data_IF_653794082659
#
_entry.id   IF_653794082659
#
_cell.length_a   1.000
_cell.length_b   1.000
_cell.length_c   1.000
_cell.angle_alpha   90.00
_cell.angle_beta   90.00
_cell.angle_gamma   90.00
#
_symmetry.space_group_name_H-M   'P 1'
#
loop_
_entity.id
_entity.type
_entity.pdbx_description
1 polymer ?
#
# COMPACT_ATOMS: atom_id res chain seq x y z
N UNK A 1 32.46 61.64 18.08
CA UNK A 1 31.70 60.50 18.16
C UNK A 1 31.94 59.83 19.22
N UNK A 2 31.53 59.51 20.23
CA UNK A 2 32.15 58.32 21.37
C UNK A 2 31.32 57.09 20.44
N UNK A 3 32.41 55.79 20.63
CA UNK A 3 32.27 54.65 20.04
C UNK A 3 31.39 54.20 20.67
N UNK A 4 29.90 53.73 20.59
CA UNK A 4 29.47 53.00 21.18
C UNK A 4 29.98 51.48 21.60
N UNK A 5 30.09 51.29 23.03
CA UNK A 5 30.60 50.09 23.00
C UNK A 5 31.84 50.01 22.96
N UNK A 6 32.34 48.11 23.65
CA UNK A 6 33.79 47.90 23.74
C UNK A 6 34.33 46.71 23.04
N UNK A 7 35.07 46.73 22.23
CA UNK A 7 35.79 45.14 21.63
C UNK A 7 37.06 44.86 22.31
N UNK A 8 36.64 43.49 23.14
CA UNK A 8 37.33 42.28 23.96
C UNK A 8 38.40 41.62 22.94
N UNK A 9 39.41 40.95 22.54
CA UNK A 9 40.07 39.68 22.05
C UNK A 9 39.97 38.81 23.01
N UNK A 10 39.77 37.83 22.85
CA UNK A 10 39.76 36.86 23.48
C UNK A 10 40.98 35.60 23.29
N UNK A 11 41.16 35.04 24.00
CA UNK A 11 42.70 34.30 23.95
C UNK A 11 42.67 33.08 22.79
N UNK A 12 41.18 32.89 22.83
CA UNK A 12 40.88 31.97 21.27
C UNK A 12 40.78 32.35 19.62
N UNK A 13 41.24 34.22 20.02
CA UNK A 13 40.91 34.55 18.98
C UNK A 13 39.71 35.09 18.14
N UNK A 14 38.60 34.83 19.03
CA UNK A 14 37.20 35.52 18.93
C UNK A 14 37.17 37.00 19.45
N UNK A 15 36.25 37.75 19.40
CA UNK A 15 35.95 39.31 19.42
C UNK A 15 34.72 38.80 20.40
N UNK A 16 34.75 39.12 21.59
CA UNK A 16 33.79 39.70 22.74
C UNK A 16 33.47 41.23 22.26
N UNK A 17 32.27 41.25 22.01
CA UNK A 17 31.15 42.66 22.07
C UNK A 17 30.96 43.22 23.62
N UNK A 18 30.89 44.51 24.09
CA UNK A 18 30.28 44.69 25.50
C UNK A 18 29.82 46.53 25.33
N UNK A 19 28.75 46.99 26.21
CA UNK A 19 28.08 48.08 25.73
C UNK A 19 27.58 48.11 27.58
N UNK A 20 27.24 49.49 27.86
CA UNK A 20 26.76 49.79 29.13
C UNK A 20 25.43 50.43 28.73
N UNK A 21 24.43 50.02 29.22
CA UNK A 21 23.31 50.70 29.34
C UNK A 21 22.29 50.39 30.77
N UNK A 22 21.57 51.82 31.06
CA UNK A 22 21.23 51.69 32.78
C UNK A 22 21.91 51.23 33.12
N UNK A 23 23.40 51.83 33.72
CA UNK A 23 24.25 51.31 34.66
C UNK A 23 24.60 49.85 34.71
N UNK A 24 24.00 49.14 33.88
CA UNK A 24 24.82 47.55 33.64
C UNK A 24 25.37 47.38 32.50
N UNK A 25 26.83 46.57 32.28
CA UNK A 25 27.18 46.00 31.41
C UNK A 25 26.23 44.69 30.57
N UNK A 26 26.22 45.45 29.48
CA UNK A 26 25.84 43.81 28.54
C UNK A 26 26.88 43.75 27.21
N UNK A 27 26.74 42.08 27.33
CA UNK A 27 27.47 41.09 26.60
C UNK A 27 26.75 41.11 25.38
N UNK A 28 27.45 40.43 24.18
CA UNK A 28 26.99 40.00 23.14
C UNK A 28 26.84 38.38 23.44
N UNK A 29 26.00 37.91 23.18
CA UNK A 29 25.58 36.58 23.36
C UNK A 29 26.31 35.30 22.94
N UNK A 30 27.17 35.78 21.63
CA UNK A 30 27.93 34.93 21.00
C UNK A 30 29.16 35.73 20.73
N UNK A 31 30.13 34.98 20.41
CA UNK A 31 31.61 35.56 20.41
C UNK A 31 31.83 35.71 18.83
N UNK A 32 32.28 36.63 18.05
CA UNK A 32 32.38 37.27 16.70
C UNK A 32 33.95 36.80 16.40
N UNK A 33 33.70 35.69 14.91
CA UNK A 33 35.03 36.14 14.09
C UNK A 33 35.69 36.79 13.30
N UNK A 34 35.45 38.15 13.47
CA UNK A 34 35.80 39.74 12.93
C UNK A 34 35.03 40.81 13.45
N UNK A 35 36.24 41.41 13.24
CA UNK A 35 35.42 43.26 14.35
C UNK A 35 34.33 43.18 13.66
N UNK A 36 34.52 43.44 12.24
CA UNK A 36 33.30 43.85 11.38
C UNK A 36 31.82 43.42 12.09
N UNK A 37 31.95 42.25 11.86
CA UNK A 37 30.19 41.33 12.84
C UNK A 37 30.15 42.03 14.24
N UNK A 38 31.14 41.92 15.09
CA UNK A 38 31.18 42.80 16.42
C UNK A 38 31.06 44.06 16.46
N UNK A 39 31.31 45.03 15.67
CA UNK A 39 30.73 46.57 14.99
C UNK A 39 29.40 46.59 14.75
N UNK A 40 29.31 45.84 13.78
CA UNK A 40 27.50 45.38 13.14
C UNK A 40 26.52 45.35 14.24
N UNK A 41 27.19 44.20 15.11
CA UNK A 41 25.94 44.20 16.56
C UNK A 41 25.97 45.55 17.48
N UNK A 42 26.71 45.97 17.69
CA UNK A 42 26.67 46.92 18.51
C UNK A 42 26.16 48.39 17.96
N UNK A 43 26.06 48.73 16.54
CA UNK A 43 25.68 49.44 16.31
C UNK A 43 24.04 49.08 15.72
N UNK A 44 23.40 48.00 16.11
CA UNK A 44 22.02 47.24 16.50
C UNK A 44 21.99 47.30 17.40
N UNK A 45 22.42 47.03 18.56
CA UNK A 45 21.98 47.40 19.71
C UNK A 45 21.55 48.94 20.34
N UNK A 46 22.47 49.73 19.83
CA UNK A 46 23.06 51.28 19.85
C UNK A 46 21.43 51.86 19.18
N UNK A 47 21.12 51.56 18.02
CA UNK A 47 19.73 51.81 17.25
C UNK A 47 18.89 51.56 18.15
N UNK A 48 18.58 50.20 18.53
CA UNK A 48 17.31 49.74 19.16
C UNK A 48 17.18 50.51 20.66
N UNK A 49 18.12 50.95 21.53
CA UNK A 49 18.09 51.66 22.13
C UNK A 49 17.97 53.40 21.74
N UNK A 50 18.37 53.59 20.71
CA UNK A 50 18.11 55.45 20.02
C UNK A 50 16.17 55.34 20.10
N UNK A 51 15.79 53.79 19.32
CA UNK A 51 14.47 53.80 19.33
C UNK A 51 13.50 53.59 20.21
N UNK A 52 14.03 53.11 21.68
CA UNK A 52 12.88 52.50 22.96
C UNK A 52 12.22 51.37 22.47
N UNK A 53 13.22 50.48 21.80
CA UNK A 53 13.02 49.25 21.17
C UNK A 53 13.80 47.92 22.00
N UNK A 54 14.48 48.68 22.95
CA UNK A 54 15.69 47.77 23.27
C UNK A 54 15.45 46.89 24.97
N UNK A 55 15.70 45.61 24.92
CA UNK A 55 15.27 44.83 25.71
C UNK A 55 16.72 44.01 25.96
N UNK A 56 16.82 43.51 26.76
CA UNK A 56 18.18 43.08 27.40
C UNK A 56 18.91 41.90 26.52
N UNK A 57 20.06 41.75 25.63
CA UNK A 57 20.34 40.51 25.02
C UNK A 57 20.11 39.23 25.40
N UNK A 58 20.39 39.11 26.85
CA UNK A 58 20.20 37.87 27.65
C UNK A 58 18.54 37.37 27.19
N UNK A 59 18.05 38.34 27.38
CA UNK A 59 16.28 38.55 27.78
C UNK A 59 15.66 38.22 26.16
N UNK A 60 16.37 38.46 25.23
CA UNK A 60 15.96 38.32 23.37
C UNK A 60 16.08 36.91 23.62
N UNK A 61 17.42 36.57 23.49
CA UNK A 61 17.74 34.72 23.86
C UNK A 61 16.84 33.89 24.91
N UNK A 62 16.46 34.16 25.95
CA UNK A 62 15.84 33.34 26.30
C UNK A 62 14.10 33.30 25.99
N UNK A 63 13.71 34.58 25.15
CA UNK A 63 12.93 34.60 24.71
C UNK A 63 12.47 33.71 23.32
N UNK A 64 13.96 34.30 22.46
CA UNK A 64 13.82 33.29 21.45
C UNK A 64 14.29 31.51 21.39
N UNK A 65 14.57 31.38 22.44
CA UNK A 65 14.96 29.79 22.88
C UNK A 65 13.44 29.56 23.49
N UNK A 66 12.74 29.86 24.22
CA UNK A 66 11.52 29.52 24.96
C UNK A 66 10.10 29.28 23.77
N UNK A 67 10.45 30.43 22.80
CA UNK A 67 9.32 30.42 21.23
C UNK A 67 10.09 29.17 20.61
N UNK A 68 11.79 28.98 20.57
CA UNK A 68 11.79 27.89 19.83
C UNK A 68 11.31 26.31 20.18
N UNK A 69 11.47 26.30 21.61
CA UNK A 69 11.18 25.40 22.35
C UNK A 69 9.63 24.98 22.20
N UNK A 70 8.80 25.68 22.48
CA UNK A 70 7.05 25.86 22.38
C UNK A 70 6.73 25.66 20.80
N UNK A 71 7.72 26.11 19.86
CA UNK A 71 7.54 25.71 18.50
C UNK A 71 7.89 24.51 18.12
N UNK A 72 8.95 23.65 19.23
CA UNK A 72 9.26 22.69 18.73
C UNK A 72 8.23 21.38 19.70
N UNK A 73 7.81 22.18 20.49
CA UNK A 73 6.66 21.36 21.67
C UNK A 73 5.82 20.91 20.85
N UNK A 74 5.41 21.52 19.44
CA UNK A 74 3.99 22.03 18.98
C UNK A 74 4.28 20.38 17.57
N UNK A 75 6.01 20.70 17.23
CA UNK A 75 6.21 20.01 16.09
C UNK A 75 6.09 18.46 15.87
N UNK A 76 5.09 17.96 15.31
CA UNK A 76 4.82 16.44 15.35
C UNK A 76 6.48 15.72 14.75
N UNK A 77 6.31 14.39 15.76
CA UNK A 77 7.13 13.60 15.65
C UNK A 77 6.73 12.75 14.00
N UNK A 78 7.80 12.01 13.30
CA UNK A 78 7.59 10.86 12.30
C UNK A 78 6.52 10.36 12.28
N UNK A 79 5.86 9.72 13.48
CA UNK A 79 5.03 8.68 13.92
C UNK A 79 3.57 9.74 13.69
N UNK A 80 3.64 10.58 14.52
CA UNK A 80 2.60 11.39 14.96
C UNK A 80 1.94 12.13 13.43
N UNK A 81 3.14 12.46 12.77
CA UNK A 81 2.94 12.79 11.49
C UNK A 81 1.83 11.63 10.43
N UNK A 82 2.24 10.68 10.61
CA UNK A 82 1.66 9.28 9.69
C UNK A 82 -0.27 9.75 10.60
N UNK A 83 -0.36 9.88 11.70
CA UNK A 83 -1.75 9.46 11.93
C UNK A 83 -2.31 11.10 11.40
N UNK A 84 -1.58 12.09 11.41
CA UNK A 84 -2.12 13.51 10.38
C UNK A 84 -2.17 13.11 8.88
N UNK A 85 -1.43 12.41 8.36
CA UNK A 85 -1.09 12.12 7.05
C UNK A 85 -2.54 11.41 6.68
N UNK A 86 -2.76 9.89 7.27
CA UNK A 86 -3.54 9.01 7.17
C UNK A 86 -5.29 10.12 7.61
N UNK A 87 -5.20 10.78 8.18
CA UNK A 87 -6.51 11.81 8.21
C UNK A 87 -6.81 12.23 7.17
N UNK A 88 -5.67 12.80 6.76
CA UNK A 88 -5.87 13.69 5.35
C UNK A 88 -6.22 12.70 3.85
N UNK A 89 -5.41 11.77 3.89
CA UNK A 89 -6.10 10.85 3.20
C UNK A 89 -8.01 10.19 3.14
N UNK A 90 -8.42 10.53 3.92
CA UNK A 90 -9.68 10.15 4.38
C UNK A 90 -11.10 11.36 4.04
N UNK A 91 -9.85 12.32 4.35
CA UNK A 91 -10.73 13.53 3.55
C UNK A 91 -10.40 14.06 2.53
N UNK A 92 -9.91 13.34 1.47
CA UNK A 92 -9.91 13.62 0.15
C UNK A 92 -11.48 14.21 -0.45
N UNK A 93 -11.45 14.73 -1.72
CA UNK A 93 -12.75 14.80 -2.49
C UNK A 93 -12.72 12.94 -3.00
N UNK A 94 -11.90 12.39 -3.53
CA UNK A 94 -11.48 11.04 -4.13
C UNK A 94 -11.09 10.32 -2.57
N UNK A 95 -11.47 10.13 -1.21
CA UNK A 95 -10.89 9.16 -0.20
C UNK A 95 -10.11 7.93 -0.69
N UNK A 96 -9.11 7.41 0.41
CA UNK A 96 -8.06 6.49 -0.68
C UNK A 96 -9.23 4.93 0.31
N UNK A 97 -8.97 4.09 -0.34
CA UNK A 97 -9.52 3.15 -0.16
C UNK A 97 -9.69 2.39 0.80
N UNK A 98 -10.41 2.28 1.98
CA UNK A 98 -9.63 1.41 2.95
C UNK A 98 -9.14 0.76 3.49
N UNK A 99 -9.23 -0.55 2.51
CA UNK A 99 -8.15 -1.59 2.13
C UNK A 99 -6.60 -0.83 2.16
N UNK A 100 -6.35 0.00 1.26
CA UNK A 100 -5.17 1.02 1.14
C UNK A 100 -4.62 1.04 1.91
N UNK A 101 -5.46 2.20 2.80
CA UNK A 101 -5.09 2.59 4.01
C UNK A 101 -4.41 1.47 5.18
N UNK A 102 -5.36 0.29 5.26
CA UNK A 102 -5.00 -0.35 6.22
C UNK A 102 -3.22 -0.98 5.74
N UNK A 103 -3.05 -1.13 5.01
CA UNK A 103 -2.16 -1.40 3.98
C UNK A 103 -0.55 -0.80 4.17
N UNK A 104 -0.95 0.46 4.53
CA UNK A 104 -0.09 1.41 4.55
C UNK A 104 -0.09 1.56 5.46
N UNK A 105 -0.53 1.74 6.73
CA UNK A 105 -0.50 1.73 8.11
C UNK A 105 0.47 0.23 8.73
N UNK A 106 0.33 -1.08 8.04
CA UNK A 106 0.27 -1.63 8.72
C UNK A 106 1.94 -2.06 8.13
N UNK A 107 2.37 -1.40 6.81
CA UNK A 107 3.94 -0.80 6.17
C UNK A 107 4.19 -0.39 6.98
N UNK A 108 4.05 0.92 7.45
CA UNK A 108 4.15 1.60 8.14
C UNK A 108 4.71 1.32 9.69
N UNK A 109 3.41 0.41 10.09
CA UNK A 109 3.80 0.03 11.86
C UNK A 109 4.81 -0.80 11.82
N UNK A 110 4.90 -2.12 10.81
CA UNK A 110 6.09 -2.97 10.76
C UNK A 110 7.24 -2.42 10.56
N UNK A 111 7.96 -1.28 10.05
CA UNK A 111 9.28 -0.80 9.37
C UNK A 111 9.16 0.29 10.31
N UNK A 112 8.74 1.56 10.94
CA UNK A 112 9.03 2.50 11.29
C UNK A 112 8.61 2.75 12.58
N UNK A 113 6.85 2.69 12.70
CA UNK A 113 6.08 2.95 14.27
C UNK A 113 6.11 1.81 15.18
N UNK A 114 5.89 1.02 14.79
CA UNK A 114 6.40 -0.52 16.04
C UNK A 114 6.77 -1.46 15.05
N UNK A 115 8.14 -1.81 14.51
CA UNK A 115 8.36 -2.95 13.97
C UNK A 115 8.41 -4.43 14.46
N UNK A 116 8.52 -5.06 13.70
CA UNK A 116 8.20 -6.55 14.21
C UNK A 116 9.35 -7.64 13.97
N UNK A 117 9.69 -8.38 14.73
CA UNK A 117 9.43 -9.07 15.68
C UNK A 117 9.75 -8.22 17.11
N UNK A 118 8.60 -7.88 18.43
CA UNK A 118 9.02 -7.13 19.65
C UNK A 118 10.49 -7.83 19.87
N UNK A 119 11.56 -7.23 20.38
CA UNK A 119 12.93 -7.56 20.63
C UNK A 119 14.17 -6.56 20.12
N UNK A 120 15.04 -7.39 20.29
CA UNK A 120 16.18 -6.98 20.07
C UNK A 120 16.51 -5.96 18.56
N UNK A 121 15.65 -5.19 18.41
CA UNK A 121 15.66 -4.44 17.09
C UNK A 121 16.02 -3.27 16.45
N UNK A 122 17.44 -3.25 15.90
CA UNK A 122 18.46 -2.55 15.00
C UNK A 122 17.56 -0.36 15.56
N UNK A 123 18.38 -0.17 16.81
CA UNK A 123 17.70 1.26 17.40
C UNK A 123 17.64 2.35 16.05
N UNK A 124 18.31 2.40 14.86
CA UNK A 124 18.24 3.03 14.00
C UNK A 124 17.03 2.85 13.39
N UNK A 125 16.12 1.47 13.75
CA UNK A 125 14.54 1.76 12.97
C UNK A 125 13.36 2.32 13.64
N UNK A 126 14.17 2.51 15.32
CA UNK A 126 12.54 2.12 16.15
C UNK A 126 12.92 4.24 16.09
N UNK A 127 14.39 4.62 16.26
CA UNK A 127 14.50 5.96 16.68
C UNK A 127 13.79 7.16 15.29
N UNK A 128 13.31 6.38 14.03
CA UNK A 128 13.38 7.06 12.90
C UNK A 128 11.60 8.29 13.07
N UNK A 129 10.56 6.96 13.99
CA UNK A 129 9.48 7.40 14.43
C UNK A 129 9.61 8.66 15.65
N UNK A 130 10.62 8.18 16.11
CA UNK A 130 10.61 9.71 17.49
C UNK A 130 11.15 10.96 16.64
N UNK A 131 11.84 11.01 15.37
CA UNK A 131 12.35 12.46 15.09
C UNK A 131 11.18 13.37 15.07
N UNK A 132 10.95 14.88 15.38
CA UNK A 132 10.32 15.90 14.63
C UNK A 132 10.16 16.20 13.43
N UNK A 133 9.54 16.29 12.45
CA UNK A 133 9.42 16.21 11.27
C UNK A 133 10.27 17.27 10.89
N UNK A 134 10.41 18.45 11.42
CA UNK A 134 11.81 19.46 11.08
C UNK A 134 12.95 19.37 10.94
N UNK A 135 13.39 18.50 12.51
CA UNK A 135 14.67 17.59 12.29
C UNK A 135 14.87 16.67 11.94
N UNK A 136 13.96 15.69 10.69
CA UNK A 136 14.12 15.16 9.63
C UNK A 136 15.24 15.31 8.91
N UNK A 137 16.34 14.38 9.43
CA UNK A 137 17.62 14.77 8.07
C UNK A 137 18.16 13.46 7.32
N UNK A 138 18.55 13.96 5.96
CA UNK A 138 18.80 12.93 4.85
C UNK A 138 19.51 11.68 5.73
N UNK A 139 20.67 11.95 6.42
CA UNK A 139 21.21 11.34 7.03
C UNK A 139 20.48 9.59 7.74
N UNK A 140 19.31 10.76 8.36
CA UNK A 140 18.43 9.73 9.50
C UNK A 140 17.55 8.73 8.66
N UNK A 141 17.38 8.76 7.09
CA UNK A 141 16.65 8.24 6.48
C UNK A 141 17.43 7.42 6.08
N UNK A 142 18.87 7.58 5.49
CA UNK A 142 19.78 6.43 5.33
C UNK A 142 19.95 5.30 6.16
N UNK A 143 20.15 5.94 7.52
CA UNK A 143 20.59 5.11 8.18
C UNK A 143 19.15 4.06 8.75
N UNK A 144 18.30 4.44 8.83
CA UNK A 144 17.23 3.51 8.89
C UNK A 144 16.56 2.92 7.43
N UNK A 145 17.41 3.15 6.08
CA UNK A 145 16.73 2.60 5.24
C UNK A 145 18.05 1.47 5.46
N UNK A 146 19.10 1.63 5.35
CA UNK A 146 20.55 0.39 5.78
C UNK A 146 20.20 -0.32 6.87
N UNK A 147 19.48 -0.03 8.02
CA UNK A 147 18.73 -1.08 8.96
C UNK A 147 18.10 -1.79 8.84
N UNK A 148 16.48 -1.34 8.03
CA UNK A 148 15.82 -2.23 7.31
C UNK A 148 16.22 -2.97 6.50
N UNK A 149 16.73 -2.79 5.81
CA UNK A 149 17.49 -4.09 4.91
C UNK A 149 18.41 -4.92 5.18
N UNK A 150 19.12 -4.61 6.59
CA UNK A 150 19.52 -5.56 6.95
C UNK A 150 18.47 -6.39 7.98
N UNK A 151 17.76 -5.73 8.70
CA UNK A 151 16.91 -6.59 9.47
C UNK A 151 16.05 -7.45 8.58
N UNK A 152 15.30 -6.70 7.68
CA UNK A 152 13.88 -7.34 7.08
C UNK A 152 14.61 -7.64 5.27
N UNK A 153 14.56 -9.39 5.12
CA UNK A 153 14.93 -9.43 3.72
C UNK A 153 13.66 -8.91 2.63
N UNK A 154 12.71 -9.01 2.85
CA UNK A 154 11.86 -8.57 1.96
C UNK A 154 11.79 -7.18 1.03
N UNK A 155 12.81 -6.81 0.44
CA UNK A 155 13.02 -5.83 0.08
C UNK A 155 11.70 -4.70 -0.77
N UNK A 156 10.96 -5.47 -1.16
CA UNK A 156 9.63 -4.72 -1.68
C UNK A 156 8.73 -4.34 -0.67
N UNK A 157 8.86 -4.82 0.60
CA UNK A 157 7.92 -4.18 1.48
C UNK A 157 8.88 -2.86 2.17
N UNK A 158 9.94 -3.13 2.47
CA UNK A 158 10.96 -2.08 2.70
C UNK A 158 10.72 -0.82 1.69
N UNK A 159 10.72 -1.19 0.47
CA UNK A 159 10.56 0.25 -0.47
C UNK A 159 9.27 0.42 -0.67
N UNK A 160 8.13 -0.25 -0.51
CA UNK A 160 6.84 0.08 0.16
C UNK A 160 6.87 1.29 1.44
N UNK A 161 7.55 0.95 2.18
CA UNK A 161 7.48 1.81 3.40
C UNK A 161 8.02 3.01 3.52
N UNK A 162 9.74 2.88 2.19
CA UNK A 162 10.05 3.84 1.91
C UNK A 162 9.50 5.06 1.26
N UNK A 163 8.49 4.79 0.09
CA UNK A 163 7.50 5.49 -0.40
C UNK A 163 6.11 5.97 0.13
N UNK A 164 5.94 5.12 1.04
CA UNK A 164 4.79 5.64 2.31
C UNK A 164 5.32 7.10 3.25
N UNK A 165 6.60 7.02 3.19
CA UNK A 165 7.74 8.24 4.05
C UNK A 165 7.65 9.27 3.26
N UNK A 166 8.07 8.60 2.30
CA UNK A 166 8.08 10.03 1.10
C UNK A 166 7.14 10.87 0.83
N UNK A 167 6.04 10.04 0.56
CA UNK A 167 4.57 10.46 0.49
C UNK A 167 4.21 11.40 1.62
N UNK A 168 4.25 10.99 2.85
CA UNK A 168 3.83 11.53 3.83
C UNK A 168 4.83 12.77 4.19
N UNK A 169 5.78 13.27 4.00
CA UNK A 169 6.96 14.24 4.14
C UNK A 169 6.53 15.35 2.81
N UNK A 170 6.49 14.50 1.66
CA UNK A 170 5.71 15.33 0.44
C UNK A 170 4.64 16.07 1.09
N UNK A 171 3.32 15.49 1.57
CA UNK A 171 2.34 16.19 2.37
C UNK A 171 2.66 17.25 3.52
N UNK A 172 4.15 17.02 4.09
CA UNK A 172 4.40 18.03 5.10
C UNK A 172 4.66 19.08 4.36
N UNK A 173 5.75 19.13 3.30
CA UNK A 173 6.34 20.21 2.31
C UNK A 173 4.91 20.96 1.67
N UNK A 174 3.97 20.64 1.12
CA UNK A 174 2.51 20.55 0.48
C UNK A 174 1.62 21.35 1.45
N UNK A 175 2.21 21.84 2.83
CA UNK A 175 1.29 21.97 3.91
C UNK A 175 2.66 23.17 4.84
N UNK A 176 4.18 23.54 4.10
CA UNK A 176 4.44 24.35 4.90
C UNK A 176 5.07 24.14 5.91
N UNK A 177 4.81 23.03 6.33
CA UNK A 177 5.88 22.12 7.88
C UNK A 177 7.53 22.62 7.52
N UNK A 178 8.12 21.80 6.06
CA UNK A 178 9.65 21.87 6.24
C UNK A 178 10.02 21.92 4.66
N UNK A 179 11.04 22.89 4.43
CA UNK A 179 10.97 23.22 3.47
C UNK A 179 11.27 22.68 2.28
N UNK A 180 11.61 21.23 2.24
CA UNK A 180 11.91 19.93 1.46
C UNK A 180 11.42 18.80 2.28
N UNK A 181 11.12 17.44 1.23
CA UNK A 181 11.01 16.69 1.76
C UNK A 181 13.07 15.65 1.49
N UNK A 182 13.20 15.09 2.93
CA UNK A 182 14.36 14.91 3.23
C UNK A 182 14.23 13.63 2.27
N UNK A 183 13.88 12.64 2.10
CA UNK A 183 13.40 11.15 1.90
C UNK A 183 13.75 10.75 0.35
N UNK A 184 14.52 10.84 -0.04
CA UNK A 184 15.62 10.67 -1.31
C UNK A 184 16.82 10.45 -1.53
N UNK A 185 16.37 8.84 -1.50
CA UNK A 185 17.26 7.39 -1.65
C UNK A 185 16.98 7.22 -3.03
N UNK A 186 18.16 7.18 -4.02
CA UNK A 186 17.74 6.73 -5.22
C UNK A 186 17.57 5.75 -5.66
N UNK A 187 18.56 5.11 -4.17
CA UNK A 187 18.42 3.39 -4.94
C UNK A 187 17.68 2.74 -4.29
N UNK A 188 16.67 3.11 -3.59
CA UNK A 188 15.54 2.56 -2.27
C UNK A 188 14.01 2.43 -3.81
N UNK A 189 14.43 3.12 -4.96
CA UNK A 189 13.31 3.06 -5.86
C UNK A 189 13.64 2.49 -7.83
N UNK A 190 14.98 1.47 -7.06
CA UNK A 190 14.71 0.62 -8.07
C UNK A 190 14.38 -0.39 -7.94
N UNK A 191 13.67 -0.84 -9.18
CA UNK A 191 12.70 -1.75 -9.61
C UNK A 191 13.35 -3.27 -9.12
N UNK A 192 12.56 -3.86 -8.61
CA UNK A 192 13.06 -5.31 -8.35
C UNK A 192 12.03 -6.36 -9.33
N UNK A 193 12.85 -6.86 -9.32
CA UNK A 193 13.02 -8.00 -11.03
C UNK A 193 11.55 -9.19 -10.18
N UNK A 194 10.35 -8.94 -10.50
CA UNK A 194 9.12 -9.44 -10.13
C UNK A 194 9.85 -11.55 -10.36
N UNK A 195 9.47 -12.24 -9.06
CA UNK A 195 9.84 -13.79 -9.20
C UNK A 195 8.75 -13.98 -10.18
N UNK A 196 8.88 -14.81 -10.87
CA UNK A 196 8.21 -15.53 -12.05
C UNK A 196 7.56 -16.30 -11.51
N UNK A 197 6.17 -16.38 -11.86
CA UNK A 197 4.82 -17.05 -11.15
C UNK A 197 4.99 -18.19 -12.09
N UNK A 198 4.80 -19.27 -11.41
CA UNK A 198 4.34 -20.71 -11.76
C UNK A 198 3.39 -20.42 -12.49
N UNK A 199 3.18 -21.37 -13.25
CA UNK A 199 2.10 -21.57 -14.48
C UNK A 199 1.97 -23.23 -14.17
N UNK A 200 0.82 -23.20 -13.86
CA UNK A 200 0.32 -25.00 -13.86
C UNK A 200 -0.32 -25.58 -14.88
N UNK A 201 0.02 -26.91 -15.09
CA UNK A 201 -0.09 -27.73 -15.93
C UNK A 201 -1.55 -27.74 -16.18
N UNK A 202 -2.07 -28.59 -16.87
CA UNK A 202 -4.28 -28.57 -16.90
C UNK A 202 -3.96 -29.80 -16.05
N UNK A 203 -3.14 -30.25 -15.95
CA UNK A 203 -3.07 -31.82 -15.01
C UNK A 203 -3.14 -31.82 -13.56
N UNK A 204 -2.57 -30.73 -12.94
CA UNK A 204 -2.20 -30.42 -11.72
C UNK A 204 -3.75 -29.17 -11.12
N UNK A 205 -4.15 -28.64 -12.15
CA UNK A 205 -5.76 -27.97 -12.22
C UNK A 205 -6.39 -28.93 -12.04
N UNK A 206 -6.80 -29.77 -12.43
CA UNK A 206 -7.69 -30.84 -12.70
C UNK A 206 -7.48 -31.71 -11.86
N UNK A 207 -6.47 -32.34 -11.30
CA UNK A 207 -6.30 -32.85 -9.90
C UNK A 207 -6.40 -32.32 -8.81
N UNK A 208 -6.05 -31.02 -8.58
CA UNK A 208 -7.16 -29.78 -7.68
C UNK A 208 -8.30 -30.17 -7.30
N UNK A 209 -8.87 -29.58 -8.88
CA UNK A 209 -10.60 -29.56 -8.91
C UNK A 209 -10.69 -30.83 -8.25
N UNK A 210 -10.45 -32.24 -8.68
CA UNK A 210 -10.87 -33.45 -7.57
C UNK A 210 -10.91 -32.97 -6.85
N UNK A 211 -9.62 -33.41 -6.14
CA UNK A 211 -9.27 -32.78 -4.69
C UNK A 211 -10.12 -32.30 -3.50
N UNK A 212 -10.80 -31.08 -4.49
CA UNK A 212 -11.50 -29.73 -3.59
C UNK A 212 -12.61 -30.76 -3.23
N UNK A 213 -13.07 -30.13 -2.18
CA UNK A 213 -14.07 -30.54 -1.31
C UNK A 213 -15.09 -29.89 -1.96
N UNK A 214 -16.97 -31.00 -2.33
CA UNK A 214 -17.82 -30.23 -2.97
C UNK A 214 -17.90 -28.95 -2.87
N UNK A 215 -18.16 -28.27 -1.77
CA UNK A 215 -18.66 -27.16 -1.66
C UNK A 215 -17.81 -26.12 -1.99
N UNK A 216 -16.29 -25.92 -2.27
CA UNK A 216 -15.69 -25.08 -2.61
C UNK A 216 -15.53 -25.45 -4.25
N UNK A 217 -15.74 -26.37 -4.39
CA UNK A 217 -15.36 -26.80 -6.12
C UNK A 217 -15.59 -25.11 -7.22
N UNK A 218 -17.05 -24.47 -6.82
CA UNK A 218 -17.56 -23.54 -7.67
C UNK A 218 -16.66 -22.62 -7.60
N UNK A 219 -15.87 -22.16 -6.18
CA UNK A 219 -14.82 -21.22 -6.19
C UNK A 219 -13.17 -21.58 -6.53
N UNK A 220 -13.23 -22.68 -6.88
CA UNK A 220 -12.13 -23.28 -7.23
C UNK A 220 -11.99 -22.88 -8.71
N UNK A 221 -13.26 -23.29 -9.61
CA UNK A 221 -13.51 -23.28 -10.80
C UNK A 221 -13.31 -21.52 -11.39
N UNK A 222 -13.60 -21.11 -10.49
CA UNK A 222 -14.09 -19.80 -11.23
C UNK A 222 -12.71 -18.94 -10.62
N UNK A 223 -11.81 -19.16 -9.81
CA UNK A 223 -10.65 -19.05 -9.34
C UNK A 223 -9.43 -19.41 -10.33
N UNK A 224 -9.46 -21.19 -10.52
CA UNK A 224 -8.43 -21.44 -11.31
C UNK A 224 -8.43 -21.60 -12.82
N UNK A 225 -9.82 -21.58 -12.96
CA UNK A 225 -10.07 -21.95 -14.35
C UNK A 225 -10.81 -20.87 -15.31
N UNK A 226 -11.59 -19.97 -14.45
CA UNK A 226 -12.44 -18.71 -14.99
C UNK A 226 -11.59 -17.32 -14.97
N UNK A 227 -10.42 -17.53 -14.16
CA UNK A 227 -9.95 -15.73 -13.63
C UNK A 227 -10.13 -15.25 -12.77
N UNK A 228 -11.42 -15.46 -12.37
CA UNK A 228 -12.13 -14.38 -11.13
C UNK A 228 -10.89 -14.46 -10.27
N UNK A 229 -10.46 -12.80 -9.77
CA UNK A 229 -10.26 -12.97 -8.34
C UNK A 229 -10.71 -13.08 -7.26
N UNK A 230 -9.74 -13.64 -6.26
CA UNK A 230 -10.88 -14.54 -5.12
C UNK A 230 -11.90 -13.55 -4.64
N UNK A 231 -11.59 -12.10 -4.28
CA UNK A 231 -12.34 -11.39 -3.89
C UNK A 231 -13.40 -11.24 -4.72
N UNK A 232 -13.71 -11.47 -6.28
CA UNK A 232 -14.25 -10.99 -6.55
C UNK A 232 -15.07 -12.70 -6.66
N UNK A 233 -14.84 -13.95 -6.85
CA UNK A 233 -15.18 -15.19 -6.68
C UNK A 233 -15.89 -15.08 -5.05
N UNK A 234 -15.12 -14.78 -3.95
CA UNK A 234 -15.90 -14.65 -2.68
C UNK A 234 -17.37 -14.05 -2.52
N UNK A 235 -17.48 -12.58 -3.25
CA UNK A 235 -18.17 -11.72 -3.07
C UNK A 235 -19.47 -12.53 -4.17
N UNK A 236 -19.43 -13.38 -4.94
CA UNK A 236 -20.62 -13.50 -5.71
C UNK A 236 -21.85 -13.58 -4.62
N UNK A 237 -22.80 -13.44 -5.07
CA UNK A 237 -24.07 -14.19 -4.51
C UNK A 237 -25.04 -14.69 -5.77
N UNK A 238 -25.94 -16.05 -5.47
CA UNK A 238 -26.64 -16.88 -5.94
C UNK A 238 -27.28 -16.04 -7.13
N UNK A 239 -27.89 -15.03 -7.00
CA UNK A 239 -28.55 -14.16 -8.10
C UNK A 239 -27.47 -13.68 -9.48
N UNK A 240 -26.29 -13.61 -9.24
CA UNK A 240 -25.04 -13.68 -9.86
C UNK A 240 -24.99 -14.45 -10.82
N UNK A 241 -25.71 -15.62 -10.22
CA UNK A 241 -25.10 -17.07 -11.50
C UNK A 241 -26.40 -17.22 -12.16
N UNK A 242 -26.78 -17.08 -13.44
CA UNK A 242 -27.81 -17.32 -14.45
C UNK A 242 -27.51 -18.27 -15.50
N UNK A 243 -29.06 -18.89 -15.37
CA UNK A 243 -28.71 -20.33 -16.13
C UNK A 243 -29.36 -20.04 -17.60
N UNK A 244 -28.71 -19.99 -18.97
CA UNK A 244 -29.47 -19.77 -19.56
C UNK A 244 -29.67 -21.07 -20.56
N UNK A 245 -30.56 -21.16 -21.39
CA UNK A 245 -31.00 -22.45 -22.00
C UNK A 245 -32.08 -22.94 -21.25
N UNK A 246 -32.77 -24.71 -21.72
CA UNK A 246 -33.51 -25.20 -20.79
C UNK A 246 -32.49 -26.44 -20.06
N UNK A 247 -32.88 -26.99 -18.91
CA UNK A 247 -32.45 -27.79 -18.96
C UNK A 247 -33.10 -29.20 -19.17
N UNK A 248 -32.79 -30.44 -19.48
CA UNK A 248 -31.55 -30.77 -19.67
C UNK A 248 -30.70 -30.25 -21.20
N UNK A 249 -31.30 -29.52 -22.06
CA UNK A 249 -30.70 -29.04 -23.70
C UNK A 249 -29.71 -28.39 -23.55
N UNK A 250 -28.24 -28.92 -22.69
CA UNK A 250 -26.83 -27.76 -22.64
C UNK A 250 -27.06 -26.62 -22.23
N UNK A 251 -27.48 -26.56 -21.02
CA UNK A 251 -27.75 -25.10 -20.82
C UNK A 251 -26.26 -24.65 -20.67
N UNK A 252 -26.12 -23.06 -20.35
CA UNK A 252 -24.88 -22.24 -19.85
C UNK A 252 -25.46 -21.52 -19.22
N UNK A 253 -24.36 -21.85 -18.35
CA UNK A 253 -23.69 -20.72 -17.21
C UNK A 253 -23.06 -19.63 -17.51
N UNK A 254 -23.57 -18.67 -17.00
CA UNK A 254 -22.84 -17.08 -16.88
C UNK A 254 -22.88 -16.54 -15.63
N UNK A 255 -21.77 -16.01 -15.17
CA UNK A 255 -21.53 -15.28 -13.72
C UNK A 255 -21.18 -13.64 -13.96
N UNK A 256 -22.59 -13.38 -13.56
CA UNK A 256 -21.88 -11.57 -13.69
C UNK A 256 -21.72 -10.87 -12.43
N UNK A 257 -19.76 -10.28 -12.62
CA UNK A 257 -19.33 -9.90 -11.36
C UNK A 257 -19.81 -8.39 -11.21
N UNK A 258 -20.45 -8.42 -10.22
CA UNK A 258 -20.12 -6.47 -9.83
C UNK A 258 -19.91 -5.87 -8.56
N UNK A 259 -19.11 -6.92 -8.41
CA UNK A 259 -18.88 -6.46 -7.04
C UNK A 259 -17.87 -7.48 -5.82
N UNK A 260 -17.01 -6.78 -5.34
CA UNK A 260 -15.99 -7.92 -4.65
C UNK A 260 -15.90 -7.51 -3.25
N UNK A 261 -15.59 -9.00 -2.42
CA UNK A 261 -15.91 -8.72 -0.91
C UNK A 261 -14.08 -8.71 -0.61
N UNK A 262 -13.46 -8.02 0.44
CA UNK A 262 -12.40 -7.57 1.09
C UNK A 262 -12.53 -7.56 2.44
N UNK A 263 -11.37 -8.71 2.71
CA UNK A 263 -10.81 -8.90 3.97
C UNK A 263 -10.23 -7.73 4.93
N UNK A 264 -11.10 -6.96 5.61
CA UNK A 264 -10.24 -5.99 6.27
C UNK A 264 -10.27 -6.03 8.32
N UNK A 265 -9.59 -5.66 8.12
CA UNK A 265 -9.15 -5.78 10.00
C UNK A 265 -9.83 -4.37 11.19
N UNK A 266 -10.29 -4.46 11.75
CA UNK A 266 -10.50 -3.35 12.66
C UNK A 266 -9.62 -3.41 14.32
N UNK A 267 -9.31 -2.56 14.74
CA UNK A 267 -9.23 -2.80 16.20
C UNK A 267 -10.51 -2.46 16.89
N UNK A 268 -11.06 -3.05 17.90
CA UNK A 268 -11.66 -2.66 18.68
C UNK A 268 -11.20 -1.88 19.85
N UNK A 269 -12.54 -1.36 21.11
CA UNK A 269 -12.45 -0.56 21.98
C UNK A 269 -11.80 -0.89 23.20
N UNK A 270 -11.68 -2.74 22.92
CA UNK A 270 -10.76 -3.69 24.14
C UNK A 270 -9.08 -3.62 23.44
N UNK A 271 -8.97 -3.18 22.30
CA UNK A 271 -7.65 -3.45 21.57
C UNK A 271 -7.70 -4.65 20.81
N UNK A 272 -9.06 -5.08 21.21
CA UNK A 272 -8.73 -6.56 20.30
C UNK A 272 -8.83 -6.22 18.77
N UNK A 273 -8.31 -7.68 17.87
CA UNK A 273 -7.94 -6.99 16.05
C UNK A 273 -9.81 -8.02 15.65
N UNK A 274 -10.33 -7.74 15.16
CA UNK A 274 -11.71 -8.14 14.78
C UNK A 274 -11.71 -8.39 13.21
N UNK A 275 -11.51 -9.32 11.95
CA UNK A 275 -11.32 -8.94 11.13
C UNK A 275 -13.10 -10.18 10.37
N UNK A 276 -13.09 -9.28 9.06
CA UNK A 276 -14.51 -8.88 8.38
C UNK A 276 -13.98 -8.63 7.15
N UNK A 277 -15.09 -9.06 6.14
CA UNK A 277 -15.13 -9.09 4.89
C UNK A 277 -16.10 -7.65 4.72
N UNK A 278 -15.55 -6.90 3.86
CA UNK A 278 -16.18 -5.15 2.80
C UNK A 278 -16.38 -5.74 1.65
N UNK A 279 -18.12 -5.78 1.24
CA UNK A 279 -18.14 -5.70 -0.05
C UNK A 279 -18.44 -4.36 -0.38
N UNK A 280 -17.36 -4.28 -1.44
CA UNK A 280 -17.52 -2.96 -2.34
C UNK A 280 -17.42 -3.21 -4.08
N UNK A 281 -18.35 -2.47 -4.36
CA UNK A 281 -17.99 -2.28 -5.65
C UNK A 281 -16.48 -2.63 -6.69
N UNK A 282 -16.58 -3.11 -7.76
CA UNK A 282 -15.49 -3.27 -8.65
C UNK A 282 -14.34 -1.69 -8.47
N UNK A 283 -13.13 -1.77 -8.38
CA UNK A 283 -12.09 -0.49 -8.99
C UNK A 283 -12.63 0.13 -10.06
N UNK A 284 -12.70 -0.48 -11.36
CA UNK A 284 -13.05 0.19 -12.47
C UNK A 284 -14.14 0.06 -13.37
N UNK A 285 -14.52 0.46 -13.93
CA UNK A 285 -16.19 0.46 -15.24
C UNK A 285 -15.93 -1.18 -15.37
N UNK A 286 -14.26 -1.81 -16.34
CA UNK A 286 -14.08 -3.16 -16.45
C UNK A 286 -14.18 -3.78 -15.90
N UNK A 287 -14.20 -4.16 -14.39
CA UNK A 287 -14.07 -4.89 -13.29
C UNK A 287 -16.26 -5.35 -13.69
N UNK A 288 -17.36 -4.70 -13.90
CA UNK A 288 -18.25 -5.21 -14.19
C UNK A 288 -18.41 -6.15 -15.59
N UNK A 289 -18.49 -7.01 -15.55
CA UNK A 289 -18.50 -7.98 -16.90
C UNK A 289 -19.10 -9.28 -16.52
N UNK A 290 -19.86 -9.67 -17.46
CA UNK A 290 -20.42 -10.98 -17.76
C UNK A 290 -19.12 -12.37 -18.06
N UNK A 291 -19.22 -13.00 -17.55
CA UNK A 291 -18.36 -14.41 -17.17
C UNK A 291 -18.59 -15.77 -17.68
N UNK A 292 -18.76 -15.74 -18.75
CA UNK A 292 -19.47 -17.56 -19.21
C UNK A 292 -18.71 -18.32 -18.88
N UNK A 293 -19.07 -19.60 -18.49
CA UNK A 293 -19.09 -20.71 -17.12
C UNK A 293 -18.48 -21.64 -18.59
N UNK A 294 -17.00 -22.42 -18.65
CA UNK A 294 -17.08 -23.85 -19.05
C UNK A 294 -18.11 -24.65 -19.25
N UNK A 295 -18.26 -25.11 -20.46
CA UNK A 295 -19.47 -26.34 -20.56
C UNK A 295 -19.31 -27.34 -19.46
N UNK A 296 -17.94 -27.36 -19.39
CA UNK A 296 -17.43 -28.74 -18.76
C UNK A 296 -17.68 -28.87 -17.50
N UNK A 297 -18.13 -27.57 -16.97
CA UNK A 297 -18.22 -26.91 -15.52
C UNK A 297 -19.73 -26.76 -15.43
N UNK A 298 -20.44 -26.35 -16.44
CA UNK A 298 -22.03 -26.06 -16.32
C UNK A 298 -22.49 -27.15 -15.01
N UNK A 299 -22.05 -28.53 -15.36
CA UNK A 299 -22.99 -29.27 -14.20
C UNK A 299 -22.98 -28.96 -12.98
N UNK A 300 -21.14 -29.00 -12.46
CA UNK A 300 -20.89 -28.68 -11.61
C UNK A 300 -21.22 -27.15 -10.48
N UNK A 301 -21.99 -26.20 -11.17
CA UNK A 301 -22.92 -25.03 -10.98
C UNK A 301 -24.17 -25.18 -10.95
N UNK A 302 -25.02 -26.60 -11.27
CA UNK A 302 -26.28 -26.66 -11.50
C UNK A 302 -26.13 -27.49 -10.06
N UNK A 303 -25.79 -28.31 -9.91
CA UNK A 303 -25.61 -29.45 -8.61
C UNK A 303 -24.94 -28.52 -7.48
N UNK A 304 -24.33 -27.48 -7.64
CA UNK A 304 -24.00 -26.92 -6.28
C UNK A 304 -25.33 -25.88 -5.66
N UNK A 305 -26.28 -25.33 -6.89
CA UNK A 305 -27.02 -24.57 -6.74
C UNK A 305 -28.26 -25.27 -5.74
N UNK A 306 -28.46 -27.01 -6.17
CA UNK A 306 -29.23 -27.75 -6.41
C UNK A 306 -28.53 -28.50 -4.36
N UNK A 307 -27.80 -28.76 -4.17
CA UNK A 307 -27.65 -29.41 -3.43
C UNK A 307 -26.81 -28.59 -1.72
N UNK A 308 -26.64 -27.44 -2.30
CA UNK A 308 -26.84 -26.33 -1.04
C UNK A 308 -27.38 -25.09 -0.82
N UNK A 309 -28.54 -25.24 0.02
CA UNK A 309 -29.75 -24.02 0.43
C UNK A 309 -29.30 -22.70 0.50
N UNK A 310 -30.13 -22.07 -0.02
CA UNK A 310 -29.71 -20.58 0.29
C UNK A 310 -29.58 -20.07 1.19
N UNK A 311 -28.59 -19.55 2.02
CA UNK A 311 -28.26 -18.98 3.33
C UNK A 311 -28.07 -17.17 3.26
N UNK A 312 -28.59 -16.58 3.89
CA UNK A 312 -28.54 -15.10 4.01
C UNK A 312 -28.08 -14.84 4.97
N UNK A 313 -27.14 -14.02 4.61
CA UNK A 313 -26.22 -13.18 5.50
C UNK A 313 -26.28 -12.07 5.60
N UNK A 314 -25.95 -11.09 6.75
CA UNK A 314 -25.95 -10.29 6.48
C UNK A 314 -24.60 -9.62 6.44
N UNK A 315 -24.18 -8.26 6.13
CA UNK A 315 -22.94 -7.94 5.51
C UNK A 315 -22.33 -6.87 5.71
N UNK A 316 -21.10 -6.05 5.88
CA UNK A 316 -20.40 -5.07 5.75
C UNK A 316 -20.03 -4.64 4.63
N UNK A 317 -21.21 -3.50 4.09
CA UNK A 317 -20.72 -3.14 2.65
C UNK A 317 -20.32 -1.49 2.66
N UNK A 318 -19.70 -1.19 1.70
CA UNK A 318 -19.46 0.28 0.99
C UNK A 318 -21.16 1.30 1.61
N UNK A 319 -21.54 0.94 1.10
CA UNK A 319 -23.13 1.63 1.05
C UNK A 319 -24.18 1.28 2.39
N UNK A 320 -23.11 0.74 3.35
CA UNK A 320 -23.80 -0.19 4.75
C UNK A 320 -24.11 -1.19 4.57
N UNK A 321 -24.60 -1.51 6.10
CA UNK A 321 -24.85 -3.38 6.44
C UNK A 321 -26.35 -3.51 5.15
N UNK A 322 -26.17 -4.69 4.97
CA UNK A 322 -27.25 -5.49 3.91
C UNK A 322 -27.34 -6.91 4.06
N UNK A 323 -28.46 -7.49 3.57
CA UNK A 323 -28.15 -8.83 3.59
C UNK A 323 -28.34 -9.50 2.28
N UNK A 324 -27.33 -10.31 2.27
CA UNK A 324 -26.94 -11.29 0.54
C UNK A 324 -27.32 -12.92 1.02
N UNK A 325 -27.21 -13.21 -0.10
CA UNK A 325 -27.36 -14.66 -0.27
C UNK A 325 -26.14 -15.13 -1.38
N UNK A 326 -25.60 -15.32 -0.31
CA UNK A 326 -23.52 -15.57 -1.14
C UNK A 326 -23.76 -17.02 -2.06
N UNK A 327 -23.32 -16.91 -2.82
CA UNK A 327 -22.99 -18.03 -3.78
C UNK A 327 -22.29 -19.41 -3.13
N UNK A 328 -21.48 -19.16 -2.19
CA UNK A 328 -21.00 -20.46 -1.53
C UNK A 328 -20.59 -19.40 -0.01
N UNK A 329 -21.13 -20.87 0.76
CA UNK A 329 -20.96 -20.27 2.29
C UNK A 329 -20.51 -21.44 2.96
N UNK A 330 -19.66 -21.30 3.87
CA UNK A 330 -18.94 -21.93 4.88
C UNK A 330 -20.29 -23.05 5.61
N UNK A 331 -19.69 -24.55 6.04
CA UNK A 331 -20.43 -25.24 6.54
C UNK A 331 -21.34 -24.92 7.63
N UNK A 332 -20.68 -23.76 8.54
CA UNK A 332 -21.86 -23.01 9.64
C UNK A 332 -22.44 -21.76 8.80
N UNK A 333 -22.78 -21.95 7.38
CA UNK A 333 -24.04 -21.19 6.74
C UNK A 333 -22.83 -19.47 6.94
N UNK A 334 -21.90 -18.87 7.18
CA UNK A 334 -21.11 -18.24 7.35
C UNK A 334 -20.22 -17.60 5.44
N UNK A 335 -20.22 -16.40 5.40
CA UNK A 335 -19.72 -15.89 3.97
C UNK A 335 -17.88 -16.75 4.10
N UNK A 336 -17.90 -16.89 3.27
CA UNK A 336 -16.14 -17.85 3.01
C UNK A 336 -15.47 -16.76 2.98
N UNK A 337 -14.37 -16.70 4.19
CA UNK A 337 -13.21 -15.54 4.31
C UNK A 337 -11.92 -16.35 3.26
N UNK A 338 -11.36 -15.32 2.39
CA UNK A 338 -9.65 -15.42 1.57
C UNK A 338 -8.93 -16.25 1.93
N UNK A 339 -9.01 -16.25 3.28
CA UNK A 339 -7.83 -17.36 3.87
C UNK A 339 -8.39 -18.34 4.39
N UNK A 340 -9.62 -18.89 4.29
CA UNK A 340 -10.50 -19.84 4.63
C UNK A 340 -10.17 -20.80 3.36
N UNK A 341 -10.38 -19.86 2.45
CA UNK A 341 -10.67 -20.39 0.58
C UNK A 341 -9.07 -21.20 0.54
N UNK A 342 -8.37 -20.05 1.06
CA UNK A 342 -6.69 -20.37 0.57
C UNK A 342 -6.40 -21.65 1.20
N UNK A 343 -6.44 -21.56 3.00
CA UNK A 343 -6.45 -23.31 3.58
C UNK A 343 -7.23 -24.18 2.47
N UNK A 344 -8.26 -24.35 2.03
CA UNK A 344 -9.01 -25.50 1.53
C UNK A 344 -8.28 -25.42 0.43
N UNK A 345 -7.66 -24.46 -0.28
CA UNK A 345 -7.00 -24.88 -1.82
C UNK A 345 -5.50 -25.91 -1.10
N UNK A 346 -4.69 -25.00 -0.67
CA UNK A 346 -3.68 -26.15 -0.34
C UNK A 346 -4.16 -27.27 0.39
N UNK A 347 -4.99 -27.51 1.07
CA UNK A 347 -5.38 -28.86 1.13
C UNK A 347 -5.56 -29.88 0.02
N UNK A 348 -5.97 -29.27 -0.74
CA UNK A 348 -6.64 -30.22 -2.27
C UNK A 348 -5.54 -30.11 -2.91
N UNK A 349 -4.51 -29.03 -2.78
CA UNK A 349 -3.38 -28.94 -3.46
C UNK A 349 -2.41 -30.29 -3.27
N UNK A 350 -2.01 -30.45 -1.76
CA UNK A 350 -1.36 -31.58 -1.00
C UNK A 350 -2.19 -33.14 -1.38
N UNK A 351 -3.30 -33.19 -1.12
CA UNK A 351 -4.22 -34.50 -1.46
C UNK A 351 -3.89 -34.80 -2.97
N UNK A 352 -4.18 -34.04 -3.81
CA UNK A 352 -3.36 -33.93 -5.38
C UNK A 352 -1.91 -34.39 -5.83
N UNK A 353 -1.55 -34.26 -4.52
CA UNK A 353 0.46 -34.22 -4.36
C UNK A 353 0.46 -33.05 -5.53
N UNK A 354 -0.07 -32.46 -5.78
CA UNK A 354 0.96 -30.68 -6.18
C UNK A 354 1.75 -30.65 -5.32
N UNK A 355 3.26 -30.27 -6.01
CA UNK A 355 3.87 -29.69 -4.73
C UNK A 355 4.69 -28.77 -5.16
N UNK A 356 4.01 -27.82 -5.70
CA UNK A 356 4.36 -26.53 -6.20
C UNK A 356 2.97 -25.97 -5.72
N UNK A 357 3.05 -24.38 -5.07
CA UNK A 357 2.24 -23.73 -4.03
C UNK A 357 1.32 -22.93 -5.85
N UNK A 358 -0.04 -23.26 -5.80
CA UNK A 358 -0.71 -22.50 -6.53
C UNK A 358 -1.59 -21.98 -6.12
N UNK A 359 -0.99 -20.41 -5.96
CA UNK A 359 -2.36 -19.56 -5.86
C UNK A 359 -3.42 -19.01 -6.40
N UNK A 360 -4.59 -18.87 -6.00
CA UNK A 360 -5.63 -18.32 -7.11
C UNK A 360 -5.50 -17.42 -8.29
N UNK A 361 -4.21 -16.75 -8.22
CA UNK A 361 -3.90 -15.81 -9.38
C UNK A 361 -3.13 -16.34 -10.46
N UNK A 362 -2.85 -17.70 -9.93
CA UNK A 362 -1.78 -18.18 -11.28
C UNK A 362 -2.75 -18.81 -12.06
N UNK A 363 -4.36 -19.07 -11.74
CA UNK A 363 -5.15 -19.53 -12.72
C UNK A 363 -5.49 -18.33 -13.60
N UNK A 364 -5.64 -17.13 -13.48
CA UNK A 364 -5.47 -16.10 -14.25
C UNK A 364 -4.30 -16.20 -15.08
N UNK A 365 -3.15 -16.34 -14.99
CA UNK A 365 -2.13 -16.45 -15.54
C UNK A 365 -2.32 -17.59 -16.87
N UNK A 366 -2.70 -18.74 -16.55
CA UNK A 366 -3.34 -19.89 -17.22
C UNK A 366 -4.68 -19.73 -18.21
N UNK A 367 -4.90 -18.84 -17.43
CA UNK A 367 -6.43 -18.46 -18.43
C UNK A 367 -6.03 -17.80 -19.67
N UNK A 368 -5.30 -16.39 -19.74
CA UNK A 368 -4.60 -16.02 -20.93
C UNK A 368 -4.11 -17.08 -21.23
N UNK A 369 -3.11 -17.41 -21.04
CA UNK A 369 -2.09 -18.62 -21.49
C UNK A 369 -3.26 -19.67 -22.80
N UNK A 370 -4.12 -19.90 -21.86
CA UNK A 370 -4.90 -20.51 -23.07
C UNK A 370 -5.55 -19.99 -24.17
N UNK A 371 -6.00 -18.86 -23.51
CA UNK A 371 -6.91 -17.91 -24.75
C UNK A 371 -6.09 -17.21 -25.79
N UNK A 372 -4.84 -16.92 -25.33
CA UNK A 372 -3.75 -16.71 -26.15
C UNK A 372 -3.14 -17.78 -27.27
N UNK A 373 -3.01 -19.22 -26.87
CA UNK A 373 -3.37 -20.06 -27.70
C UNK A 373 -4.43 -21.00 -28.73
N UNK A 374 -5.35 -20.15 -28.43
CA UNK A 374 -6.18 -20.20 -29.23
C UNK A 374 -6.56 -19.05 -29.93
N UNK A 375 -5.98 -17.78 -29.89
CA UNK A 375 -5.80 -16.77 -30.98
C UNK A 375 -6.43 -15.94 -30.27
N UNK A 376 -7.60 -15.64 -28.81
CA UNK A 376 -8.05 -14.46 -28.48
C UNK A 376 -6.89 -13.55 -28.46
N UNK A 377 -7.59 -12.46 -29.01
CA UNK A 377 -7.26 -10.92 -29.02
C UNK A 377 -6.90 -10.44 -27.40
N UNK A 378 -5.82 -9.59 -27.61
CA UNK A 378 -5.98 -9.28 -25.79
C UNK A 378 -7.17 -7.90 -25.55
N UNK A 379 -7.78 -7.29 -26.16
CA UNK A 379 -9.27 -6.51 -25.60
C UNK A 379 -10.45 -7.73 -25.35
N UNK A 380 -10.16 -9.15 -26.08
CA UNK A 380 -11.10 -10.04 -25.40
C UNK A 380 -10.44 -10.64 -24.48
N UNK A 381 -9.29 -10.95 -24.19
CA UNK A 381 -9.15 -11.43 -22.51
C UNK A 381 -8.78 -10.69 -21.61
N UNK A 382 -8.83 -8.95 -22.00
CA UNK A 382 -8.94 -7.64 -20.76
C UNK A 382 -10.81 -7.46 -20.54
N UNK A 383 -11.52 -7.75 -21.31
CA UNK A 383 -12.78 -7.76 -21.64
C UNK A 383 -13.27 -9.19 -20.17
N UNK A 384 -12.81 -10.11 -21.14
CA UNK A 384 -13.12 -11.57 -19.82
C UNK A 384 -12.63 -11.28 -18.34
N UNK A 385 -11.86 -10.81 -18.19
CA UNK A 385 -10.93 -10.82 -16.98
C UNK A 385 -11.38 -9.29 -16.16
N UNK A 386 -11.84 -8.76 -16.70
CA UNK A 386 -12.21 -7.08 -16.30
C UNK A 386 -10.94 -6.15 -15.97
N UNK A 387 -9.91 -6.63 -16.86
CA UNK A 387 -8.71 -5.41 -16.51
C UNK A 387 -8.33 -4.79 -18.27
N UNK A 388 -8.60 -3.47 -17.62
CA UNK A 388 -8.09 -2.25 -18.64
C UNK A 388 -6.65 -1.89 -18.71
N UNK A 389 -6.24 -2.41 -17.84
CA UNK A 389 -4.36 -2.64 -17.99
C UNK A 389 -3.78 -3.72 -18.75
N UNK A 390 -3.87 -3.34 -20.01
CA UNK A 390 -3.26 -4.65 -20.67
C UNK A 390 -1.93 -5.11 -20.73
N UNK A 391 -1.00 -4.04 -20.32
CA UNK A 391 0.70 -4.19 -19.84
C UNK A 391 0.73 -5.66 -18.98
N UNK A 392 -0.11 -6.13 -17.92
CA UNK A 392 -0.19 -7.43 -17.22
C UNK A 392 -0.23 -8.62 -18.22
N UNK A 393 -1.42 -8.31 -19.29
CA UNK A 393 -1.88 -9.39 -20.16
C UNK A 393 -0.91 -9.67 -20.95
N UNK A 394 -0.36 -8.57 -21.72
CA UNK A 394 0.67 -8.69 -22.60
C UNK A 394 1.93 -9.51 -22.36
N UNK A 395 1.99 -9.60 -21.14
CA UNK A 395 3.61 -9.63 -20.77
C UNK A 395 3.47 -11.39 -20.69
N UNK A 396 2.60 -11.99 -20.39
CA UNK A 396 2.11 -13.61 -20.57
C UNK A 396 1.75 -13.73 -22.12
N UNK A 397 1.09 -12.91 -22.71
CA UNK A 397 0.57 -13.28 -24.29
C UNK A 397 1.94 -13.61 -24.76
N UNK A 398 2.35 -12.52 -24.64
CA UNK A 398 4.08 -12.36 -25.85
C UNK A 398 4.92 -13.29 -25.28
N UNK A 399 4.63 -13.90 -24.00
CA UNK A 399 5.60 -15.25 -24.08
C UNK A 399 4.72 -17.01 -24.58
N UNK A 400 3.72 -16.74 -24.34
CA UNK A 400 3.41 -17.55 -25.36
C UNK A 400 3.10 -17.74 -27.00
N UNK A 401 2.93 -16.07 -27.47
CA UNK A 401 3.35 -15.91 -29.33
C UNK A 401 4.47 -16.29 -29.44
N UNK A 402 5.40 -15.72 -28.75
CA UNK A 402 7.16 -15.92 -29.27
C UNK A 402 7.60 -17.34 -30.24
N UNK A 403 7.05 -18.45 -30.11
CA UNK A 403 6.96 -19.58 -30.99
C UNK A 403 6.39 -19.81 -31.97
N UNK A 404 5.33 -18.62 -32.76
CA UNK A 404 4.28 -19.32 -33.39
C UNK A 404 4.70 -18.47 -34.44
N UNK A 405 5.26 -17.66 -34.86
CA UNK A 405 5.89 -16.91 -36.08
C UNK A 405 6.08 -17.98 -37.20
N UNK A 406 6.89 -18.86 -37.51
CA UNK A 406 6.48 -19.87 -38.51
C UNK A 406 4.72 -20.47 -38.77
N UNK A 407 4.34 -21.04 -37.63
CA UNK A 407 3.02 -21.38 -38.24
C UNK A 407 1.97 -20.23 -38.39
N UNK A 408 2.83 -19.16 -38.28
CA UNK A 408 1.60 -18.10 -38.60
C UNK A 408 1.59 -17.75 -39.82
N UNK A 409 3.57 -17.68 -40.42
CA UNK A 409 3.69 -17.75 -42.01
C UNK A 409 3.08 -19.05 -42.96
N UNK A 410 3.21 -19.98 -42.46
CA UNK A 410 2.44 -21.13 -43.04
C UNK A 410 1.20 -21.08 -43.50
N UNK A 411 0.39 -20.49 -41.78
CA UNK A 411 -1.52 -19.96 -42.28
C UNK A 411 -1.47 -18.86 -43.34
N UNK A 412 -0.68 -17.83 -43.60
CA UNK A 412 -0.61 -17.23 -44.61
C UNK A 412 -0.42 -17.81 -46.01
N UNK A 413 0.46 -18.52 -45.92
CA UNK A 413 0.75 -19.42 -47.20
C UNK A 413 -0.06 -20.23 -47.55
N UNK A 414 -0.90 -21.30 -46.82
CA UNK A 414 -1.99 -21.75 -47.14
C UNK A 414 -3.46 -21.06 -47.33
N UNK A 415 -3.15 -19.45 -47.18
CA UNK A 415 -4.23 -18.58 -47.18
C UNK A 415 -4.50 -17.86 -48.85
N UNK A 416 -3.10 -18.34 -49.34
CA UNK A 416 -2.78 -17.50 -51.04
C UNK A 416 -2.90 -18.42 -51.82
N UNK A 417 -3.07 -19.97 -51.27
CA UNK A 417 -3.16 -21.07 -52.22
C UNK A 417 -4.53 -21.99 -52.75
#
# INVERSE_FOLDING_TARGET
>A
MSKFGSLRKLPSGKIQARYNHQGTTHKAPETFSTRRRAVAWLAEEEKLIEFDEWTPPSHREQQKAKAAEQANAHTPTVGEWFNIYYASLRSRPKPIKQSTLQNYQRTVSNRITAPLPPGDINPDIIRLAGIPITELKKDDIYRWWDAINAEYPTITTNQRAYKCLSSAMKHAVERELIPANPVQIKTASVRVKPKEKYLPSDAELEAIMEATSPRYKVLTSLTLFHGLRIGEAIGLERRHVKVRGEVPYAPRVVVTVEQNAQRLTETLEDGSRHTYLMWQTPKTESGYRDVPIMRRHTRLFLEHLAAYEPVECEIRSTDGPRTITPLTVTAAGAPVMDTSFRSRLNTAETRAGVTTEIDPHCGRNWLITRLAEQGAHLKEIGALLGQSDLETIMKVYMKVRAGRTDTLMDKVNDSLG
#
